data_IF_334676681791
#
_entry.id   IF_334676681791
#
_cell.length_a   1.000
_cell.length_b   1.000
_cell.length_c   1.000
_cell.angle_alpha   90.00
_cell.angle_beta   90.00
_cell.angle_gamma   90.00
#
_symmetry.space_group_name_H-M   'P 1'
#
loop_
_entity.id
_entity.type
_entity.pdbx_description
1 polymer ?
#
# COMPACT_ATOMS: atom_id res chain seq x y z
N UNK A 1 38.00 26.27 -23.01
CA UNK A 1 37.24 25.22 -21.71
C UNK A 1 36.86 25.26 -20.94
N UNK A 2 36.95 26.11 -20.00
CA UNK A 2 36.10 25.95 -18.81
C UNK A 2 34.76 26.57 -19.20
N UNK A 3 34.37 27.32 -20.44
CA UNK A 3 33.44 27.71 -20.75
C UNK A 3 31.94 26.60 -21.92
N UNK A 4 33.37 25.68 -22.61
CA UNK A 4 32.27 24.76 -22.92
C UNK A 4 31.64 23.70 -22.16
N UNK A 5 32.37 23.52 -21.01
CA UNK A 5 31.72 22.61 -19.91
C UNK A 5 30.87 23.44 -18.74
N UNK A 6 31.28 24.23 -18.56
CA UNK A 6 30.22 25.37 -18.21
C UNK A 6 28.50 25.62 -19.15
N UNK A 7 29.09 25.63 -20.36
CA UNK A 7 27.56 25.94 -21.23
C UNK A 7 27.28 24.56 -21.17
N UNK A 8 27.87 23.06 -21.17
CA UNK A 8 27.05 21.85 -21.50
C UNK A 8 26.11 21.55 -19.81
N UNK A 9 26.63 22.17 -18.92
CA UNK A 9 25.99 21.60 -17.35
C UNK A 9 24.90 22.70 -17.40
N UNK A 10 24.96 23.80 -18.04
CA UNK A 10 23.60 24.98 -17.96
C UNK A 10 22.68 24.98 -18.89
N UNK A 11 22.74 24.41 -19.85
CA UNK A 11 21.57 23.92 -21.63
C UNK A 11 20.99 23.18 -21.34
N UNK A 12 21.03 21.67 -20.58
CA UNK A 12 20.31 20.87 -20.52
C UNK A 12 19.71 20.50 -19.20
N UNK A 13 18.05 20.13 -19.18
CA UNK A 13 17.07 20.09 -18.13
C UNK A 13 17.69 18.62 -16.99
N UNK A 14 18.44 18.21 -17.79
CA UNK A 14 19.16 16.93 -17.01
C UNK A 14 20.83 16.75 -18.04
N UNK A 15 21.09 17.72 -18.05
CA UNK A 15 22.88 18.14 -17.47
C UNK A 15 23.95 17.31 -18.14
N UNK A 16 23.71 15.47 -18.29
CA UNK A 16 24.81 14.81 -18.87
C UNK A 16 24.11 13.42 -20.26
N UNK A 17 24.59 14.38 -21.28
CA UNK A 17 24.39 13.38 -22.62
C UNK A 17 25.15 11.66 -22.48
N UNK A 18 25.28 10.89 -22.99
CA UNK A 18 26.19 9.82 -23.37
C UNK A 18 27.53 10.10 -23.90
N UNK A 19 27.65 11.17 -24.66
CA UNK A 19 28.60 12.18 -25.07
C UNK A 19 29.36 12.70 -24.40
N UNK A 20 28.89 13.69 -23.54
CA UNK A 20 29.46 13.93 -22.53
C UNK A 20 30.31 13.56 -21.40
N UNK A 21 29.39 12.02 -21.07
CA UNK A 21 30.29 11.03 -20.05
C UNK A 21 31.19 10.37 -20.71
N UNK A 22 31.36 10.08 -22.02
CA UNK A 22 32.71 9.75 -22.73
C UNK A 22 33.67 10.19 -22.91
N UNK A 23 33.14 11.90 -22.71
CA UNK A 23 34.99 13.01 -22.99
C UNK A 23 34.97 13.17 -21.57
N UNK A 24 34.28 13.44 -20.77
CA UNK A 24 34.53 13.14 -19.21
C UNK A 24 35.70 11.90 -18.42
N UNK A 25 35.04 11.01 -19.09
CA UNK A 25 36.16 9.86 -18.37
C UNK A 25 37.11 9.86 -19.11
N UNK A 26 37.72 9.88 -20.92
CA UNK A 26 38.86 10.22 -21.29
C UNK A 26 39.76 11.36 -20.95
N UNK A 27 38.50 12.58 -20.63
CA UNK A 27 39.01 13.63 -19.77
C UNK A 27 40.17 12.96 -18.72
N UNK A 28 39.43 12.40 -17.94
CA UNK A 28 39.94 12.29 -16.18
C UNK A 28 41.04 11.52 -16.19
N UNK A 29 41.32 11.11 -17.33
CA UNK A 29 42.94 9.80 -17.54
C UNK A 29 43.79 10.92 -17.40
N UNK A 30 43.82 12.25 -18.58
CA UNK A 30 44.49 13.22 -18.74
C UNK A 30 44.63 14.22 -17.93
N UNK A 31 43.99 14.58 -16.91
CA UNK A 31 43.83 15.77 -16.19
C UNK A 31 43.01 15.34 -14.65
N UNK A 32 43.69 15.98 -13.57
CA UNK A 32 42.64 16.31 -12.60
C UNK A 32 41.69 16.88 -12.46
N UNK A 33 40.58 15.88 -12.71
CA UNK A 33 39.12 16.31 -12.31
C UNK A 33 38.72 15.65 -11.21
N UNK A 34 39.35 15.02 -10.54
CA UNK A 34 39.02 15.16 -8.34
C UNK A 34 38.25 16.12 -8.18
N UNK A 35 37.96 16.91 -8.55
CA UNK A 35 37.18 18.29 -8.04
C UNK A 35 36.27 18.41 -8.76
N UNK A 36 35.70 17.54 -9.56
CA UNK A 36 34.89 17.59 -10.50
C UNK A 36 33.51 16.35 -10.60
N UNK A 37 34.23 15.13 -9.91
CA UNK A 37 33.09 13.86 -8.86
C UNK A 37 32.18 14.37 -8.15
N UNK A 38 32.08 15.41 -7.57
CA UNK A 38 30.08 15.78 -7.35
C UNK A 38 29.90 15.95 -7.69
N UNK A 39 30.12 17.08 -9.20
CA UNK A 39 28.99 17.47 -9.94
C UNK A 39 28.64 16.60 -11.06
N UNK A 40 29.74 15.67 -11.30
CA UNK A 40 29.39 14.61 -12.36
C UNK A 40 28.38 13.24 -11.11
N UNK A 41 28.80 13.03 -10.27
CA UNK A 41 27.77 12.48 -9.08
C UNK A 41 26.25 12.85 -9.08
N UNK A 42 26.30 14.24 -9.01
CA UNK A 42 24.91 14.89 -8.72
C UNK A 42 24.72 15.26 -9.92
N UNK A 43 25.02 15.23 -11.25
CA UNK A 43 24.60 14.98 -12.57
C UNK A 43 23.95 13.59 -12.53
N UNK A 44 24.46 12.68 -12.65
CA UNK A 44 24.14 11.17 -12.86
C UNK A 44 23.17 10.79 -11.96
N UNK A 45 23.26 11.22 -10.47
CA UNK A 45 22.06 11.16 -9.13
C UNK A 45 20.93 12.10 -9.50
N UNK A 46 20.72 12.92 -10.41
CA UNK A 46 19.31 13.51 -10.64
C UNK A 46 18.63 12.86 -12.13
N UNK A 47 19.23 11.76 -12.51
CA UNK A 47 18.76 11.01 -13.54
C UNK A 47 17.46 10.17 -12.57
N UNK A 48 16.70 10.15 -13.73
CA UNK A 48 15.27 9.56 -13.03
C UNK A 48 15.30 7.65 -13.17
N UNK A 49 15.55 7.12 -13.72
CA UNK A 49 15.73 5.69 -14.07
C UNK A 49 17.47 5.14 -13.76
N UNK A 50 16.98 4.30 -12.68
CA UNK A 50 17.94 3.69 -11.94
C UNK A 50 19.16 2.42 -13.33
N UNK A 51 18.22 2.17 -14.50
CA UNK A 51 19.10 1.84 -15.28
C UNK A 51 20.03 2.57 -15.91
N UNK A 52 19.72 4.11 -16.14
CA UNK A 52 19.89 5.41 -16.59
C UNK A 52 21.46 5.59 -16.08
N UNK A 53 21.24 5.80 -15.25
CA UNK A 53 22.29 5.93 -14.23
C UNK A 53 23.20 4.65 -13.70
N UNK A 54 23.11 3.45 -13.98
CA UNK A 54 24.23 2.43 -14.03
C UNK A 54 24.82 2.65 -15.21
N UNK A 55 23.82 2.96 -16.49
CA UNK A 55 24.51 2.77 -17.80
C UNK A 55 25.73 4.07 -17.94
N UNK A 56 25.65 5.15 -17.36
CA UNK A 56 26.08 6.39 -17.57
C UNK A 56 27.36 5.99 -16.60
N UNK A 57 27.64 5.36 -15.41
CA UNK A 57 28.35 4.88 -14.35
C UNK A 57 29.19 3.95 -15.14
N UNK A 58 28.86 2.77 -16.02
CA UNK A 58 29.41 2.17 -16.65
C UNK A 58 30.21 2.91 -18.29
N UNK A 59 29.56 3.22 -18.75
CA UNK A 59 29.89 4.40 -19.86
C UNK A 59 31.22 5.00 -19.59
N UNK A 60 31.23 5.80 -18.35
CA UNK A 60 32.08 6.70 -17.87
C UNK A 60 33.36 5.76 -17.46
N UNK A 61 32.84 4.63 -16.65
CA UNK A 61 34.52 4.12 -16.40
C UNK A 61 35.11 3.15 -17.38
N UNK A 62 34.18 2.74 -18.78
CA UNK A 62 34.92 1.68 -19.53
C UNK A 62 35.37 2.88 -20.36
N UNK A 63 35.70 4.37 -20.70
CA UNK A 63 36.55 5.15 -20.63
C UNK A 63 37.51 6.01 -20.25
N UNK A 64 37.76 5.60 -18.93
CA UNK A 64 38.26 6.02 -18.04
C UNK A 64 39.70 4.91 -18.05
N UNK A 65 38.92 3.77 -17.66
CA UNK A 65 39.90 2.40 -18.07
C UNK A 65 40.39 2.61 -19.27
N UNK A 66 39.79 2.69 -20.74
CA UNK A 66 40.34 2.63 -21.63
C UNK A 66 41.51 3.67 -21.99
N UNK A 67 40.61 5.37 -21.59
CA UNK A 67 42.39 5.61 -21.70
C UNK A 67 43.13 5.72 -20.89
N UNK A 68 43.19 5.70 -19.86
CA UNK A 68 44.11 5.08 -18.82
C UNK A 68 44.81 4.31 -19.37
N UNK A 69 44.70 3.06 -20.28
CA UNK A 69 45.29 1.78 -20.57
C UNK A 69 46.11 2.38 -21.92
N UNK A 70 45.19 3.09 -22.62
CA UNK A 70 46.26 4.62 -24.00
C UNK A 70 47.20 5.30 -23.12
N UNK A 71 47.74 5.87 -22.05
CA UNK A 71 48.62 6.04 -21.58
C UNK A 71 49.53 5.69 -21.28
N UNK A 72 50.77 6.01 -22.46
CA UNK A 72 51.72 5.05 -22.62
C UNK A 72 52.90 5.69 -21.76
N UNK A 73 52.24 6.99 -21.36
CA UNK A 73 53.34 7.54 -20.05
C UNK A 73 53.86 7.49 -18.92
N UNK A 74 54.90 7.42 -18.58
CA UNK A 74 55.39 7.15 -16.84
C UNK A 74 55.29 8.20 -16.40
N UNK A 75 53.72 8.68 -15.54
CA UNK A 75 54.15 10.08 -14.92
C UNK A 75 52.53 9.78 -13.27
N UNK A 76 52.16 8.89 -13.24
CA UNK A 76 51.28 9.25 -11.92
C UNK A 76 51.75 7.92 -11.02
N UNK A 77 52.28 8.23 -9.85
CA UNK A 77 52.46 7.17 -8.88
C UNK A 77 51.41 6.53 -8.47
N UNK A 78 51.75 4.93 -9.13
CA UNK A 78 50.66 3.89 -8.47
C UNK A 78 49.28 4.01 -7.40
N UNK A 79 50.09 4.76 -6.17
CA UNK A 79 49.32 5.07 -5.17
C UNK A 79 48.27 6.29 -5.65
N UNK A 80 48.75 7.17 -6.39
CA UNK A 80 47.69 8.26 -6.83
C UNK A 80 46.80 7.64 -7.47
N UNK A 81 47.01 6.88 -8.64
CA UNK A 81 45.95 6.03 -9.56
C UNK A 81 45.07 5.30 -8.75
N UNK A 82 45.33 4.36 -7.68
CA UNK A 82 44.61 3.99 -7.20
C UNK A 82 43.69 4.43 -6.30
N UNK A 83 44.25 5.79 -5.60
CA UNK A 83 43.22 6.18 -5.25
C UNK A 83 42.53 7.34 -5.76
N UNK A 84 42.60 7.77 -7.11
CA UNK A 84 41.58 8.33 -7.78
C UNK A 84 40.53 7.28 -8.06
N UNK A 85 40.88 5.98 -8.78
CA UNK A 85 40.08 5.02 -8.68
C UNK A 85 39.21 4.75 -7.41
N UNK A 86 39.45 4.88 -6.55
CA UNK A 86 38.56 4.55 -4.64
C UNK A 86 37.76 5.61 -5.18
N UNK A 87 38.14 6.70 -5.02
CA UNK A 87 37.26 8.27 -4.86
C UNK A 87 36.20 8.28 -6.11
N UNK A 88 36.74 8.02 -6.90
CA UNK A 88 35.66 7.82 -8.25
C UNK A 88 34.83 6.78 -8.04
N UNK A 89 35.18 5.60 -7.37
CA UNK A 89 33.78 4.23 -7.14
C UNK A 89 33.02 5.13 -6.20
N UNK A 90 33.56 5.83 -5.42
CA UNK A 90 32.73 6.09 -3.87
C UNK A 90 31.87 7.24 -4.61
N UNK A 91 32.23 8.11 -5.09
CA UNK A 91 31.53 9.25 -5.91
C UNK A 91 30.43 8.49 -6.32
N UNK A 92 30.74 7.81 -7.59
CA UNK A 92 29.75 7.10 -8.16
C UNK A 92 28.46 6.09 -7.62
N UNK A 93 28.96 5.32 -6.61
CA UNK A 93 28.22 4.75 -5.52
C UNK A 93 26.82 5.91 -4.72
N UNK A 94 27.58 6.95 -4.18
CA UNK A 94 26.93 7.95 -3.51
C UNK A 94 25.86 8.14 -4.49
N UNK A 95 26.43 8.43 -6.12
CA UNK A 95 25.33 9.07 -7.20
C UNK A 95 23.95 8.07 -7.31
N UNK A 96 24.36 6.54 -6.84
CA UNK A 96 23.24 5.86 -7.00
C UNK A 96 21.77 5.67 -5.67
N UNK A 97 22.66 6.05 -4.56
CA UNK A 97 22.20 6.27 -3.30
C UNK A 97 21.55 7.50 -3.49
N UNK A 98 21.82 8.93 -4.24
CA UNK A 98 21.34 10.19 -3.79
C UNK A 98 19.70 10.08 -4.45
N UNK A 99 18.70 10.22 -3.93
CA UNK A 99 17.25 10.83 -4.11
C UNK A 99 17.48 12.22 -5.34
N UNK A 100 16.77 11.24 -6.36
CA UNK A 100 16.55 12.55 -7.70
C UNK A 100 16.25 13.63 -7.22
N UNK A 101 16.42 15.00 -7.56
CA UNK A 101 15.57 16.27 -7.58
C UNK A 101 14.14 16.44 -7.84
N UNK A 102 14.21 15.50 -8.59
CA UNK A 102 12.34 15.50 -9.26
C UNK A 102 12.36 14.27 -8.55
N UNK A 103 11.33 13.60 -8.52
CA UNK A 103 10.10 12.85 -8.16
C UNK A 103 11.28 11.78 -7.43
N UNK A 104 10.38 10.02 -7.52
CA UNK A 104 10.75 8.66 -7.19
C UNK A 104 12.15 8.12 -8.15
N UNK A 105 12.96 7.99 -7.72
CA UNK A 105 13.81 6.82 -8.50
C UNK A 105 12.56 6.00 -9.40
N UNK A 106 13.34 5.72 -10.41
CA UNK A 106 12.34 4.69 -11.27
C UNK A 106 12.89 3.68 -11.64
N UNK A 107 12.45 2.22 -11.06
CA UNK A 107 13.16 1.19 -11.24
C UNK A 107 12.59 0.16 -12.11
N UNK A 108 12.95 -0.92 -12.95
CA UNK A 108 12.41 -1.26 -14.08
C UNK A 108 12.84 -2.43 -13.77
N UNK A 109 12.13 -3.64 -14.49
CA UNK A 109 12.60 -4.85 -14.32
C UNK A 109 13.80 -5.93 -15.24
N UNK A 110 14.49 -6.04 -14.19
CA UNK A 110 15.99 -6.37 -14.53
C UNK A 110 16.97 -5.48 -14.35
N UNK A 111 16.48 -4.24 -13.26
CA UNK A 111 17.55 -3.77 -13.07
C UNK A 111 18.37 -4.05 -11.67
N UNK A 112 17.65 -4.80 -10.85
CA UNK A 112 18.17 -6.44 -9.86
C UNK A 112 19.30 -6.80 -10.42
N UNK A 113 19.36 -7.56 -11.77
CA UNK A 113 20.22 -8.25 -12.21
C UNK A 113 21.57 -7.69 -12.86
N UNK A 114 20.90 -6.39 -13.02
CA UNK A 114 22.14 -5.35 -13.39
C UNK A 114 22.80 -4.62 -12.52
N UNK A 115 21.96 -4.93 -10.95
CA UNK A 115 23.03 -3.98 -9.81
C UNK A 115 23.80 -5.16 -9.38
N UNK A 116 23.16 -6.54 -9.32
CA UNK A 116 23.99 -8.08 -9.18
C UNK A 116 25.31 -7.89 -9.94
N UNK A 117 25.00 -7.51 -10.80
CA UNK A 117 25.82 -8.23 -11.93
C UNK A 117 27.56 -6.54 -12.10
N UNK A 118 27.20 -5.83 -11.48
CA UNK A 118 28.05 -4.25 -10.87
C UNK A 118 28.81 -4.88 -9.96
N UNK A 119 27.97 -5.42 -8.93
CA UNK A 119 28.09 -5.72 -7.47
C UNK A 119 29.61 -7.08 -7.88
N UNK A 120 29.02 -7.81 -8.78
CA UNK A 120 30.70 -8.80 -8.80
C UNK A 120 31.59 -8.25 -9.14
N UNK A 121 31.48 -7.46 -10.33
CA UNK A 121 32.95 -6.85 -10.43
C UNK A 121 33.53 -5.98 -10.14
N UNK A 122 32.50 -5.62 -8.54
CA UNK A 122 33.17 -4.15 -7.98
C UNK A 122 33.35 -5.07 -6.20
N UNK A 123 33.11 -6.32 -5.91
CA UNK A 123 33.12 -6.78 -4.71
C UNK A 123 32.27 -6.60 -3.67
N UNK A 124 32.23 -7.25 -2.39
CA UNK A 124 31.07 -7.38 -1.49
C UNK A 124 30.93 -5.93 -1.04
N UNK A 125 32.02 -5.09 -1.06
CA UNK A 125 31.45 -3.90 -0.02
C UNK A 125 30.61 -3.10 -0.97
N UNK A 126 30.50 -3.27 -2.13
CA UNK A 126 29.74 -2.61 -2.94
C UNK A 126 28.29 -3.12 -2.49
N UNK A 127 27.68 -3.75 -1.47
CA UNK A 127 26.13 -4.04 -1.89
C UNK A 127 26.11 -3.47 -0.10
N UNK A 128 26.76 -3.22 0.53
CA UNK A 128 26.51 -2.33 1.96
C UNK A 128 26.89 -0.95 1.40
N UNK A 129 27.55 -0.63 1.00
CA UNK A 129 27.89 0.49 0.64
C UNK A 129 26.87 1.22 -0.17
N UNK A 130 26.77 0.62 -1.15
CA UNK A 130 25.65 1.30 -2.43
C UNK A 130 24.22 0.43 -2.65
N UNK A 131 24.02 -0.64 -2.67
CA UNK A 131 23.37 -1.49 -2.81
C UNK A 131 21.98 -1.48 -1.66
N UNK A 132 22.85 -1.71 -0.83
CA UNK A 132 21.98 -1.57 0.53
C UNK A 132 21.15 -0.34 0.65
N UNK A 133 21.82 0.64 0.89
CA UNK A 133 21.67 2.40 1.06
C UNK A 133 20.44 2.49 -0.23
N UNK A 134 20.27 2.22 -1.43
CA UNK A 134 19.85 2.17 -2.65
C UNK A 134 18.21 1.24 -2.33
N UNK A 135 18.52 -0.02 -2.20
CA UNK A 135 17.33 -0.89 -1.57
C UNK A 135 16.07 0.10 -0.50
N UNK A 136 17.05 0.85 0.08
CA UNK A 136 16.67 1.72 1.82
C UNK A 136 15.54 2.90 0.78
N UNK A 137 16.12 3.18 0.04
CA UNK A 137 15.71 4.62 -0.74
C UNK A 137 14.59 3.97 -1.50
N UNK A 138 14.18 2.87 -2.47
CA UNK A 138 13.48 2.14 -2.75
C UNK A 138 12.41 1.16 -2.15
N UNK A 139 12.60 1.10 -1.16
CA UNK A 139 12.16 0.05 -0.07
C UNK A 139 10.72 -0.57 -0.79
N UNK A 140 9.77 0.60 -0.93
CA UNK A 140 8.31 0.45 -1.61
C UNK A 140 8.32 -0.30 -2.31
N UNK A 141 8.91 -0.30 -3.42
CA UNK A 141 9.28 -1.32 -4.24
C UNK A 141 9.74 -2.91 -4.06
N UNK A 142 8.74 -3.14 -3.15
CA UNK A 142 9.29 -4.54 -2.47
C UNK A 142 9.74 -5.46 -3.18
N UNK A 143 8.94 -5.81 -4.31
CA UNK A 143 9.16 -7.06 -5.40
C UNK A 143 10.91 -6.88 -6.11
N UNK A 144 11.20 -5.69 -6.06
CA UNK A 144 12.33 -5.18 -6.76
C UNK A 144 13.74 -5.54 -5.62
N UNK A 145 13.40 -4.93 -4.36
CA UNK A 145 13.87 -5.53 -2.76
C UNK A 145 14.20 -7.17 -2.74
N UNK A 146 13.30 -7.82 -3.05
CA UNK A 146 12.83 -9.50 -2.92
C UNK A 146 13.77 -9.89 -3.09
N UNK A 147 13.50 -9.50 -5.01
CA UNK A 147 14.28 -10.10 -6.07
C UNK A 147 15.77 -10.01 -5.80
N UNK A 148 16.46 -8.65 -5.49
CA UNK A 148 17.85 -8.08 -5.00
C UNK A 148 17.75 -9.27 -3.95
N UNK A 149 17.34 -9.69 -2.70
CA UNK A 149 17.80 -10.29 -1.61
C UNK A 149 18.03 -11.95 -2.23
N UNK A 150 16.78 -12.50 -3.17
CA UNK A 150 16.82 -13.67 -3.34
C UNK A 150 17.81 -14.06 -4.35
N UNK A 151 18.24 -13.34 -5.34
CA UNK A 151 19.60 -13.21 -6.17
C UNK A 151 20.54 -13.14 -5.40
N UNK A 152 20.64 -12.46 -4.46
CA UNK A 152 22.20 -12.56 -3.38
C UNK A 152 21.99 -13.82 -3.02
N UNK A 153 20.98 -14.43 -2.48
CA UNK A 153 20.96 -15.96 -1.76
C UNK A 153 21.26 -16.63 -2.99
N UNK A 154 21.06 -16.38 -3.67
CA UNK A 154 21.16 -17.71 -5.00
C UNK A 154 22.97 -17.82 -5.34
N UNK A 155 23.31 -16.38 -5.18
CA UNK A 155 25.37 -16.27 -5.48
C UNK A 155 25.53 -16.22 -4.42
N UNK A 156 25.27 -16.83 -3.38
CA UNK A 156 25.89 -17.18 -1.96
C UNK A 156 26.43 -18.57 -2.24
N UNK A 157 25.19 -19.33 -2.51
CA UNK A 157 25.51 -20.76 -3.03
C UNK A 157 26.70 -21.11 -4.22
N UNK A 158 26.47 -20.11 -4.68
CA UNK A 158 27.17 -20.26 -5.65
C UNK A 158 29.06 -19.47 -5.71
N UNK A 159 29.43 -19.51 -4.28
CA UNK A 159 30.38 -18.97 -3.75
C UNK A 159 30.84 -17.43 -3.92
N UNK A 160 30.49 -16.93 -4.53
CA UNK A 160 30.79 -15.43 -4.52
C UNK A 160 30.45 -14.48 -3.28
N UNK A 161 29.76 -14.92 -3.20
CA UNK A 161 29.59 -13.86 -1.50
C UNK A 161 29.37 -15.07 -0.55
N UNK A 162 30.32 -13.93 0.54
CA UNK A 162 29.79 -14.86 2.23
C UNK A 162 28.92 -14.80 2.55
N UNK A 163 28.03 -16.25 3.50
CA UNK A 163 26.80 -16.45 3.78
C UNK A 163 26.77 -15.20 4.99
N UNK A 164 27.59 -14.72 5.70
CA UNK A 164 27.70 -13.76 6.49
C UNK A 164 26.95 -12.89 6.01
N UNK A 165 27.93 -12.25 5.21
CA UNK A 165 27.33 -11.10 4.25
C UNK A 165 25.81 -11.09 3.72
N UNK A 166 25.38 -12.14 2.81
CA UNK A 166 23.88 -11.90 3.17
C UNK A 166 23.43 -11.92 3.59
N UNK A 167 23.23 -12.77 5.05
CA UNK A 167 22.84 -12.96 6.19
C UNK A 167 22.67 -10.86 6.49
N UNK A 168 23.96 -10.33 6.76
CA UNK A 168 23.63 -8.75 6.95
C UNK A 168 23.10 -7.90 6.26
N UNK A 169 23.36 -8.14 4.39
CA UNK A 169 22.78 -7.41 3.85
C UNK A 169 21.19 -7.72 3.80
N UNK A 170 20.44 -8.97 4.13
CA UNK A 170 19.11 -9.14 4.16
C UNK A 170 18.53 -8.73 5.49
N UNK A 171 18.80 -9.19 6.75
CA UNK A 171 18.93 -8.63 8.06
C UNK A 171 18.65 -6.90 8.05
N UNK A 172 19.83 -6.05 7.57
CA UNK A 172 19.26 -5.04 7.09
C UNK A 172 18.52 -4.32 6.41
N UNK A 173 17.65 -4.96 5.08
CA UNK A 173 16.72 -5.02 4.60
C UNK A 173 15.52 -5.05 5.21
N UNK A 174 15.21 -6.01 5.85
CA UNK A 174 14.27 -6.42 6.53
C UNK A 174 14.33 -5.01 8.09
N UNK A 175 15.19 -5.20 8.96
CA UNK A 175 15.26 -4.26 9.56
C UNK A 175 14.51 -2.96 9.16
N UNK A 176 15.04 -2.50 8.27
CA UNK A 176 14.40 -1.28 7.36
C UNK A 176 13.11 -1.33 7.21
N UNK A 177 12.22 -1.98 6.37
CA UNK A 177 10.87 -2.72 5.74
C UNK A 177 9.77 -2.52 6.72
N UNK A 178 10.44 -3.30 8.25
CA UNK A 178 9.49 -3.76 9.08
C UNK A 178 9.61 -1.88 9.85
N UNK A 179 10.41 -1.11 10.13
CA UNK A 179 10.37 -0.11 10.40
C UNK A 179 8.92 0.98 9.99
N UNK A 180 9.25 0.42 8.52
CA UNK A 180 8.48 1.64 7.38
C UNK A 180 7.11 0.98 7.09
N UNK A 181 6.98 -0.29 7.97
CA UNK A 181 5.45 -0.77 7.89
C UNK A 181 4.80 -0.44 9.38
N UNK A 182 5.79 -0.45 10.24
CA UNK A 182 5.28 0.42 11.49
C UNK A 182 4.55 1.69 11.57
N UNK A 183 5.29 2.19 10.85
CA UNK A 183 5.74 4.10 10.48
C UNK A 183 4.31 4.20 9.61
N UNK A 184 3.91 3.20 8.81
CA UNK A 184 2.66 3.03 7.99
C UNK A 184 1.76 2.82 8.72
N UNK A 185 1.25 1.64 9.53
CA UNK A 185 0.21 1.61 10.35
C UNK A 185 0.09 2.66 11.50
N UNK A 186 0.96 3.18 11.99
CA UNK A 186 0.96 4.48 13.05
C UNK A 186 0.32 6.08 12.14
N UNK A 187 0.48 5.79 11.11
CA UNK A 187 0.29 6.93 10.28
C UNK A 187 -1.19 6.64 9.84
N UNK A 188 -1.98 5.36 9.64
CA UNK A 188 -3.02 5.17 9.15
C UNK A 188 -3.72 5.40 10.68
N UNK A 189 -3.24 4.51 11.76
CA UNK A 189 -4.44 4.62 12.98
C UNK A 189 -4.51 6.23 13.67
N UNK A 190 -3.27 6.54 13.39
CA UNK A 190 -4.10 8.18 13.86
C UNK A 190 -4.70 9.03 12.52
N UNK A 191 -4.76 8.89 11.26
CA UNK A 191 -5.57 9.14 10.21
C UNK A 191 -7.08 9.05 11.21
N UNK A 192 -7.28 7.51 11.20
CA UNK A 192 -8.47 7.21 11.74
C UNK A 192 -9.14 7.71 13.27
N UNK A 193 -8.17 8.00 13.87
CA UNK A 193 -8.35 8.28 14.97
C UNK A 193 -9.22 9.93 14.95
N UNK A 194 -8.47 10.74 13.75
CA UNK A 194 -8.79 12.02 13.35
C UNK A 194 -10.48 12.01 12.50
N UNK A 195 -10.60 11.15 11.97
CA UNK A 195 -11.68 10.85 11.16
C UNK A 195 -13.10 10.37 12.14
N UNK A 196 -12.69 9.74 13.21
CA UNK A 196 -13.69 9.03 14.43
C UNK A 196 -14.66 10.25 14.75
N UNK A 197 -13.95 11.99 14.84
CA UNK A 197 -14.37 12.97 15.48
C UNK A 197 -15.42 13.40 14.68
N UNK A 198 -15.84 12.95 13.21
CA UNK A 198 -16.45 12.85 12.01
C UNK A 198 -17.44 11.87 12.44
N UNK A 199 -18.20 11.48 12.85
CA UNK A 199 -19.44 10.64 13.03
C UNK A 199 -19.30 10.40 11.70
N UNK A 200 -20.43 9.27 11.22
CA UNK A 200 -21.04 9.29 9.48
C UNK A 200 -21.77 10.08 9.10
N UNK A 201 -21.83 11.20 9.15
CA UNK A 201 -22.95 12.12 8.15
C UNK A 201 -22.82 11.09 6.69
N UNK A 202 -23.58 9.98 6.62
CA UNK A 202 -24.71 9.37 5.75
C UNK A 202 -23.50 10.43 4.60
N UNK A 203 -23.35 8.43 3.57
CA UNK A 203 -23.07 8.81 2.25
C UNK A 203 -23.94 9.48 1.25
N UNK A 204 -23.75 10.68 1.32
CA UNK A 204 -24.46 11.67 0.29
C UNK A 204 -23.43 11.46 -0.86
N UNK A 205 -24.09 11.49 -2.01
CA UNK A 205 -23.34 11.32 -3.38
C UNK A 205 -22.23 12.60 -3.71
N UNK A 206 -22.67 13.94 -3.01
CA UNK A 206 -21.75 15.28 -2.84
C UNK A 206 -20.89 15.40 -1.79
N UNK A 207 -20.00 14.55 -1.36
CA UNK A 207 -18.67 14.69 -0.52
C UNK A 207 -18.11 15.44 -1.15
N UNK A 208 -17.59 16.55 -1.24
CA UNK A 208 -16.52 17.63 -2.05
C UNK A 208 -15.19 16.72 -1.85
N UNK A 209 -14.69 16.15 -2.21
CA UNK A 209 -13.20 15.96 -1.86
C UNK A 209 -12.42 17.15 -1.49
N UNK A 210 -12.37 18.04 -0.44
CA UNK A 210 -11.81 18.43 0.30
C UNK A 210 -10.19 18.01 -0.21
N UNK A 211 -9.46 18.61 -1.46
CA UNK A 211 -8.02 18.58 -1.78
C UNK A 211 -6.92 18.59 -0.45
N UNK A 212 -6.92 17.29 0.55
CA UNK A 212 -5.53 16.70 0.95
C UNK A 212 -4.77 16.38 -0.26
N UNK A 213 -3.97 16.94 -0.96
CA UNK A 213 -2.94 16.69 -1.52
C UNK A 213 -2.22 16.02 -0.94
N UNK A 214 -2.34 14.95 -0.66
CA UNK A 214 -1.69 13.74 0.19
C UNK A 214 -0.25 13.55 -0.87
N UNK A 215 0.58 13.49 -0.30
CA UNK A 215 2.10 13.36 -0.40
C UNK A 215 2.17 11.99 -0.75
N UNK A 216 1.15 10.98 -0.68
CA UNK A 216 1.07 9.37 -0.59
C UNK A 216 0.98 9.32 -2.24
N UNK A 217 0.27 10.20 -2.71
CA UNK A 217 -0.69 9.87 -3.80
C UNK A 217 0.35 8.94 -5.34
N UNK A 218 1.87 9.04 -4.87
CA UNK A 218 2.79 8.24 -5.62
C UNK A 218 3.93 7.13 -4.63
N UNK A 219 2.73 6.54 -3.53
CA UNK A 219 3.81 6.03 -3.19
C UNK A 219 3.26 4.50 -3.30
N UNK A 220 4.27 3.12 -4.22
CA UNK A 220 3.43 1.68 -4.68
C UNK A 220 3.02 1.19 -3.31
N UNK A 221 1.90 0.19 -3.57
CA UNK A 221 1.72 -0.01 -2.30
C UNK A 221 2.44 -1.73 -2.09
N UNK A 222 2.77 -2.14 -0.74
CA UNK A 222 3.58 -3.20 -0.65
C UNK A 222 2.69 -4.23 -1.32
N UNK A 223 3.67 -5.19 -1.65
CA UNK A 223 3.41 -6.52 -2.24
C UNK A 223 3.35 -7.76 -1.50
N UNK A 224 2.34 -8.16 -1.35
CA UNK A 224 1.80 -9.12 -0.53
C UNK A 224 3.34 -10.49 -0.94
N UNK A 225 3.26 -10.63 -2.04
CA UNK A 225 4.11 -11.84 -2.53
C UNK A 225 5.58 -11.47 -2.53
N UNK A 226 5.79 -10.46 -2.85
CA UNK A 226 7.51 -9.96 -2.28
C UNK A 226 7.42 -9.99 -0.33
N UNK A 227 6.63 -9.75 0.26
CA UNK A 227 7.31 -9.95 1.82
C UNK A 227 6.79 -11.59 2.09
N UNK A 228 6.46 -12.57 1.82
CA UNK A 228 5.96 -13.61 1.71
C UNK A 228 7.50 -14.36 1.07
N UNK A 229 7.89 -14.04 -0.05
CA UNK A 229 9.36 -14.57 -0.47
C UNK A 229 10.60 -14.08 0.73
N UNK A 230 10.50 -12.67 0.73
CA UNK A 230 11.48 -12.05 2.34
C UNK A 230 11.22 -12.90 3.13
N UNK A 231 10.00 -13.27 3.79
CA UNK A 231 9.93 -14.02 4.96
C UNK A 231 10.57 -15.35 4.73
N UNK A 232 10.05 -16.18 3.83
CA UNK A 232 10.79 -17.59 3.54
C UNK A 232 12.59 -17.18 3.09
N UNK A 233 12.59 -16.29 2.82
CA UNK A 233 14.27 -15.84 2.20
C UNK A 233 14.52 -16.05 3.76
N UNK A 234 14.42 -14.76 5.18
CA UNK A 234 14.79 -14.94 6.15
C UNK A 234 15.09 -16.21 6.84
N UNK A 235 13.55 -17.21 6.42
CA UNK A 235 13.95 -18.71 7.14
C UNK A 235 14.77 -19.49 6.35
N UNK A 236 14.99 -19.56 5.08
CA UNK A 236 16.34 -20.18 4.61
C UNK A 236 18.02 -19.57 4.89
N UNK A 237 17.75 -18.48 5.19
CA UNK A 237 18.98 -17.71 6.18
C UNK A 237 19.10 -17.82 7.89
N UNK A 238 18.24 -18.32 7.92
CA UNK A 238 18.25 -18.70 9.97
C UNK A 238 18.13 -17.41 10.76
N UNK A 239 17.28 -16.28 9.53
CA UNK A 239 17.09 -14.71 10.39
C UNK A 239 16.13 -14.49 11.50
N UNK A 240 15.64 -15.75 11.83
CA UNK A 240 14.25 -15.70 13.14
C UNK A 240 13.76 -14.62 13.94
N UNK A 241 14.79 -13.62 14.64
CA UNK A 241 14.31 -12.21 14.68
C UNK A 241 13.92 -11.21 13.77
N UNK A 242 14.47 -11.21 12.58
CA UNK A 242 14.26 -10.61 11.70
C UNK A 242 12.55 -11.11 11.03
N UNK A 243 12.64 -12.12 11.11
CA UNK A 243 11.01 -12.57 11.04
C UNK A 243 9.97 -12.04 11.82
N UNK A 244 10.07 -12.78 12.98
CA UNK A 244 9.30 -12.15 14.11
C UNK A 244 9.36 -10.66 14.18
N UNK A 245 10.53 -9.61 13.72
CA UNK A 245 10.45 -8.21 13.71
C UNK A 245 9.55 -7.66 12.40
N UNK A 246 9.39 -8.74 11.45
CA UNK A 246 8.28 -7.86 10.00
C UNK A 246 7.19 -8.72 10.28
N UNK A 247 6.72 -9.61 10.98
CA UNK A 247 5.22 -10.02 11.06
C UNK A 247 4.53 -9.26 11.65
N UNK A 248 5.26 -8.49 13.24
CA UNK A 248 5.09 -7.86 14.66
C UNK A 248 3.94 -6.66 13.97
N UNK A 249 4.36 -5.55 13.09
CA UNK A 249 3.62 -5.04 12.18
C UNK A 249 2.64 -5.00 11.59
N UNK A 250 2.72 -6.45 10.86
CA UNK A 250 1.79 -7.06 9.72
C UNK A 250 0.58 -7.15 10.99
N UNK A 251 0.43 -7.65 12.12
CA UNK A 251 -0.59 -8.00 13.50
C UNK A 251 -0.65 -6.73 13.62
N UNK A 252 -0.48 -5.93 13.59
CA UNK A 252 -0.74 -4.20 13.78
C UNK A 252 -1.72 -3.72 12.73
N UNK A 253 -0.93 -4.12 11.73
CA UNK A 253 -2.13 -3.43 10.36
C UNK A 253 -3.21 -4.69 10.59
N UNK A 254 -3.22 -5.93 10.70
CA UNK A 254 -4.33 -6.23 10.76
C UNK A 254 -5.31 -6.11 11.87
N UNK A 255 -5.12 -5.69 13.45
CA UNK A 255 -5.62 -4.64 14.23
C UNK A 255 -6.40 -3.20 13.80
N UNK A 256 -5.83 -3.05 12.55
CA UNK A 256 -6.55 -1.23 12.43
C UNK A 256 -6.68 -1.47 10.83
N UNK A 257 -6.87 -2.31 10.34
CA UNK A 257 -7.30 -2.36 8.87
C UNK A 257 -8.70 -2.11 8.57
N UNK A 258 -9.26 -2.22 6.88
CA UNK A 258 -10.27 -2.15 6.56
C UNK A 258 -10.42 -3.09 6.00
N UNK A 259 -11.64 -3.23 5.30
CA UNK A 259 -11.92 -4.18 4.17
C UNK A 259 -11.16 -4.52 3.43
N UNK A 260 -10.53 -3.35 2.66
CA UNK A 260 -9.79 -3.47 1.18
C UNK A 260 -8.45 -3.75 1.85
N UNK A 261 -7.92 -3.60 3.01
CA UNK A 261 -6.37 -4.07 3.27
C UNK A 261 -6.39 -5.56 3.70
N UNK A 262 -7.57 -6.12 4.65
CA UNK A 262 -7.12 -7.43 4.17
C UNK A 262 -7.61 -8.32 2.99
N UNK A 263 -8.58 -7.76 2.44
CA UNK A 263 -8.70 -8.47 0.85
C UNK A 263 -7.67 -8.44 -0.22
N UNK A 264 -6.75 -7.44 -0.11
CA UNK A 264 -6.02 -6.55 -1.34
C UNK A 264 -4.69 -7.46 -1.11
N UNK A 265 -4.12 -7.40 0.48
CA UNK A 265 -2.96 -7.57 1.03
C UNK A 265 -3.09 -8.91 1.71
N UNK A 266 -3.40 -8.64 3.59
CA UNK A 266 -3.21 -9.77 4.65
C UNK A 266 -3.72 -10.92 3.77
N UNK A 267 -4.73 -11.41 3.53
CA UNK A 267 -5.56 -12.43 2.62
C UNK A 267 -4.26 -13.57 1.74
N UNK A 268 -3.98 -12.89 1.00
CA UNK A 268 -3.09 -13.62 -0.52
C UNK A 268 -1.76 -13.23 0.66
N UNK A 269 -1.64 -12.48 1.34
CA UNK A 269 -0.06 -13.16 1.88
C UNK A 269 -0.29 -14.22 2.99
N UNK A 270 -1.77 -14.64 4.02
CA UNK A 270 -0.91 -15.62 4.44
C UNK A 270 -1.32 -17.04 3.64
N UNK A 271 -2.38 -16.82 2.20
CA UNK A 271 -2.09 -18.04 1.31
C UNK A 271 -1.46 -18.51 0.71
N UNK A 272 -0.07 -17.32 0.42
CA UNK A 272 0.94 -17.60 -0.15
C UNK A 272 2.05 -18.16 0.90
N UNK A 273 2.03 -17.85 2.34
CA UNK A 273 2.76 -18.55 3.39
C UNK A 273 2.15 -19.66 3.85
N UNK A 274 0.84 -20.30 3.60
CA UNK A 274 0.59 -21.33 3.77
C UNK A 274 0.82 -22.00 2.84
N UNK A 275 1.29 -21.91 1.52
CA UNK A 275 1.75 -23.22 0.57
C UNK A 275 3.24 -23.16 0.76
N UNK A 276 4.04 -22.20 1.24
CA UNK A 276 5.47 -21.67 1.24
C UNK A 276 5.62 -22.58 2.47
N UNK A 277 4.97 -22.56 3.71
CA UNK A 277 5.48 -22.57 5.01
C UNK A 277 4.88 -24.37 4.92
N UNK A 278 4.33 -25.00 4.31
CA UNK A 278 3.87 -26.68 4.60
C UNK A 278 4.73 -27.42 3.63
N UNK A 279 5.57 -26.51 2.05
CA UNK A 279 6.12 -27.48 1.48
C UNK A 279 7.48 -27.67 2.47
N UNK A 280 7.90 -26.49 3.26
CA UNK A 280 8.93 -26.45 3.96
C UNK A 280 9.03 -26.78 4.84
N UNK A 281 10.30 -27.35 6.18
CA UNK A 281 10.66 -27.86 6.99
C UNK A 281 10.52 -26.27 7.64
N UNK A 282 9.71 -25.51 7.98
CA UNK A 282 10.09 -24.15 8.59
C UNK A 282 9.42 -24.25 9.67
N UNK A 283 9.83 -23.59 11.21
CA UNK A 283 9.28 -23.50 11.90
C UNK A 283 7.94 -22.70 12.13
N UNK A 284 6.82 -22.96 12.30
CA UNK A 284 5.50 -23.25 12.54
C UNK A 284 5.34 -21.96 13.25
N UNK A 285 6.03 -21.93 14.21
CA UNK A 285 6.04 -21.23 15.59
C UNK A 285 5.62 -19.08 15.65
N UNK A 286 6.62 -18.75 14.50
CA UNK A 286 6.17 -17.63 14.21
C UNK A 286 5.19 -16.81 13.35
N UNK A 287 5.00 -17.83 12.58
CA UNK A 287 3.35 -17.63 11.76
C UNK A 287 2.17 -17.92 12.47
N UNK A 288 2.11 -18.56 13.66
CA UNK A 288 1.31 -18.90 14.08
C UNK A 288 0.49 -17.70 15.12
N UNK A 289 0.99 -16.43 15.28
CA UNK A 289 0.60 -15.63 15.94
C UNK A 289 -0.09 -14.19 14.90
N UNK A 290 0.62 -14.92 13.44
CA UNK A 290 0.36 -13.61 12.37
C UNK A 290 -1.27 -14.51 11.91
N UNK A 291 -1.72 -15.47 11.72
CA UNK A 291 -2.35 -16.44 11.26
C UNK A 291 -3.47 -16.36 12.05
N UNK A 292 -3.65 -16.24 13.39
CA UNK A 292 -4.01 -15.92 14.20
C UNK A 292 -5.02 -14.49 14.43
N UNK A 293 -3.91 -13.83 14.83
CA UNK A 293 -4.72 -12.26 14.59
C UNK A 293 -4.97 -12.24 13.63
N UNK A 294 -4.62 -12.18 12.31
CA UNK A 294 -5.28 -11.96 10.95
C UNK A 294 -6.45 -12.22 10.78
N UNK A 295 -6.77 -13.95 11.07
CA UNK A 295 -7.91 -14.44 10.84
C UNK A 295 -8.91 -13.68 12.08
N UNK A 296 -8.55 -13.66 13.48
CA UNK A 296 -9.48 -13.66 14.17
C UNK A 296 -10.31 -11.66 14.02
N UNK A 297 -9.33 -10.80 13.63
CA UNK A 297 -9.63 -9.56 13.17
C UNK A 297 -11.11 -9.77 12.13
N UNK A 298 -10.25 -10.42 10.86
CA UNK A 298 -11.08 -10.63 9.50
C UNK A 298 -12.52 -11.16 10.11
N UNK A 299 -12.51 -11.95 10.91
CA UNK A 299 -13.68 -12.60 11.41
C UNK A 299 -14.53 -11.18 12.25
N UNK A 300 -13.96 -11.03 13.29
CA UNK A 300 -14.75 -9.78 14.17
C UNK A 300 -15.03 -9.01 13.13
N UNK A 301 -13.90 -7.81 12.26
CA UNK A 301 -14.22 -6.63 11.93
C UNK A 301 -14.54 -6.46 10.32
N UNK A 302 -14.86 -8.13 9.75
CA UNK A 302 -15.34 -7.88 7.95
C UNK A 302 -16.12 -9.01 8.68
N UNK A 303 -16.35 -9.96 8.51
CA UNK A 303 -17.39 -11.14 8.44
C UNK A 303 -18.23 -10.29 9.74
N UNK A 304 -18.22 -10.18 10.65
CA UNK A 304 -18.95 -9.37 11.85
C UNK A 304 -20.33 -10.34 12.31
N UNK A 305 -20.96 -9.79 13.35
CA UNK A 305 -22.37 -10.81 13.76
C UNK A 305 -22.83 -10.88 12.87
N UNK A 306 -24.25 -12.41 12.42
CA UNK A 306 -24.43 -11.96 11.73
C UNK A 306 -26.08 -11.36 11.80
N UNK A 307 -26.50 -10.34 10.67
CA UNK A 307 -27.57 -9.38 11.05
C UNK A 307 -29.11 -9.72 11.66
N UNK A 308 -29.48 -9.63 12.44
CA UNK A 308 -30.65 -9.92 13.13
C UNK A 308 -31.48 -9.54 12.71
N UNK A 309 -32.34 -10.29 12.21
CA UNK A 309 -34.17 -10.13 11.63
C UNK A 309 -34.81 -8.86 12.63
N UNK A 310 -35.53 -8.04 12.18
CA UNK A 310 -36.59 -7.20 12.91
C UNK A 310 -37.41 -7.90 13.85
N UNK A 311 -37.20 -7.70 15.31
CA UNK A 311 -38.23 -8.41 15.93
C UNK A 311 -39.91 -7.79 15.63
N UNK A 312 -40.33 -6.94 14.86
CA UNK A 312 -41.29 -6.38 14.69
C UNK A 312 -41.49 -5.67 13.16
N UNK A 313 -42.68 -4.89 12.64
CA UNK A 313 -42.83 -3.57 11.73
C UNK A 313 -41.88 -2.48 11.87
N UNK A 314 -41.73 -2.22 13.65
CA UNK A 314 -41.28 -0.94 14.02
C UNK A 314 -40.01 -0.45 12.94
N UNK A 315 -39.75 0.65 12.63
CA UNK A 315 -39.01 1.40 11.37
C UNK A 315 -38.23 2.34 12.37
N UNK A 316 -37.13 3.05 11.81
CA UNK A 316 -36.48 4.20 12.30
C UNK A 316 -37.29 5.61 11.76
N UNK A 317 -37.96 6.09 12.76
CA UNK A 317 -38.36 7.40 12.33
C UNK A 317 -37.46 8.45 12.22
N UNK A 318 -38.48 9.82 10.69
CA UNK A 318 -37.34 10.60 10.64
C UNK A 318 -37.50 11.90 11.51
N UNK A 319 -36.61 12.00 12.34
CA UNK A 319 -36.76 13.57 13.08
C UNK A 319 -36.29 14.34 12.06
N UNK A 320 -36.11 14.79 11.07
CA UNK A 320 -35.53 16.01 10.24
C UNK A 320 -36.25 16.48 9.61
N UNK A 321 -37.97 16.34 9.74
CA UNK A 321 -38.43 15.87 8.07
C UNK A 321 -39.30 17.31 7.59
N UNK A 322 -39.19 18.46 8.40
CA UNK A 322 -40.32 19.55 7.96
C UNK A 322 -39.13 20.83 7.81
N UNK A 323 -37.93 20.63 6.71
CA UNK A 323 -37.28 21.93 6.23
C UNK A 323 -38.41 22.87 5.72
N UNK A 324 -38.44 23.96 6.20
CA UNK A 324 -38.35 24.85 5.76
C UNK A 324 -39.05 25.67 4.55
N UNK A 325 -39.41 25.07 3.52
CA UNK A 325 -40.10 26.21 2.13
C UNK A 325 -41.51 26.10 2.29
N UNK A 326 -42.25 25.34 3.23
CA UNK A 326 -44.07 25.59 3.26
C UNK A 326 -44.25 25.26 4.82
N UNK A 327 -43.45 25.84 5.40
CA UNK A 327 -43.65 26.34 7.07
C UNK A 327 -44.56 27.69 7.24
N UNK A 328 -44.81 28.48 5.47
CA UNK A 328 -45.46 29.48 5.45
C UNK A 328 -47.17 28.95 5.42
N UNK A 329 -47.09 27.55 5.08
CA UNK A 329 -48.73 27.03 5.11
C UNK A 329 -49.39 26.96 6.38
N UNK A 330 -50.33 27.69 6.46
CA UNK A 330 -51.00 28.01 7.66
C UNK A 330 -51.17 26.49 8.49
N UNK A 331 -50.44 25.23 8.27
CA UNK A 331 -50.64 24.09 8.97
C UNK A 331 -49.76 23.90 10.30
N UNK A 332 -48.59 24.64 10.39
CA UNK A 332 -47.63 24.55 11.66
C UNK A 332 -48.39 24.85 12.96
N UNK A 333 -48.62 24.27 14.26
CA UNK A 333 -49.04 24.47 15.19
C UNK A 333 -47.45 23.95 16.07
N UNK A 334 -47.06 24.97 16.77
CA UNK A 334 -45.85 25.29 17.69
C UNK A 334 -44.79 24.44 17.62
N UNK A 335 -44.68 22.68 17.31
CA UNK A 335 -43.90 22.04 17.66
C UNK A 335 -42.84 21.70 16.10
N UNK A 336 -43.00 22.33 14.91
CA UNK A 336 -42.22 22.23 14.29
C UNK A 336 -42.37 20.82 13.12
N UNK A 337 -43.18 20.27 13.10
CA UNK A 337 -43.64 19.33 12.48
C UNK A 337 -45.19 18.98 11.96
N UNK A 338 -45.06 18.84 10.54
CA UNK A 338 -46.71 18.71 10.08
C UNK A 338 -47.32 17.60 10.43
N UNK A 339 -48.72 17.20 10.55
CA UNK A 339 -49.75 16.22 10.69
C UNK A 339 -49.30 15.19 10.02
N UNK A 340 -49.38 15.29 8.67
CA UNK A 340 -48.52 14.39 7.91
C UNK A 340 -47.45 13.49 8.41
N UNK A 341 -46.14 14.11 9.03
CA UNK A 341 -45.07 13.62 8.48
C UNK A 341 -45.53 12.90 10.29
N UNK A 342 -45.82 13.58 11.11
CA UNK A 342 -46.39 13.01 12.62
C UNK A 342 -46.95 11.94 12.21
N UNK A 343 -48.04 11.64 11.92
CA UNK A 343 -48.64 10.90 11.48
C UNK A 343 -47.93 9.50 10.67
N UNK A 344 -47.27 10.25 9.94
CA UNK A 344 -46.17 9.05 8.84
C UNK A 344 -45.21 8.40 10.30
N UNK A 345 -44.79 9.49 10.87
CA UNK A 345 -43.27 8.91 12.26
C UNK A 345 -44.17 7.72 12.96
N UNK A 346 -45.79 8.20 13.31
CA UNK A 346 -46.25 7.32 14.28
C UNK A 346 -46.81 5.60 13.76
N UNK A 347 -47.06 5.95 12.19
CA UNK A 347 -46.81 4.84 11.44
C UNK A 347 -45.36 3.65 11.03
N UNK A 348 -44.55 4.69 11.23
CA UNK A 348 -43.06 4.09 11.54
C UNK A 348 -42.91 3.49 12.42
N UNK A 349 -43.20 3.92 13.77
CA UNK A 349 -42.56 3.30 15.43
C UNK A 349 -43.92 2.40 15.20
N UNK A 350 -44.78 2.11 14.92
CA UNK A 350 -46.30 0.90 15.53
C UNK A 350 -45.54 -0.06 14.84
N UNK A 351 -45.13 -1.47 15.90
CA UNK A 351 -44.44 -2.46 15.39
C UNK A 351 -46.15 -3.16 14.90
N UNK A 352 -47.08 -3.26 14.85
CA UNK A 352 -48.52 -4.09 14.24
C UNK A 352 -48.63 -3.75 12.85
N UNK A 353 -48.25 -2.66 12.05
CA UNK A 353 -48.74 -1.81 11.29
C UNK A 353 -48.04 -2.30 10.09
N UNK A 354 -48.18 -2.75 9.49
CA UNK A 354 -47.50 -3.02 8.15
C UNK A 354 -47.71 -1.92 7.15
N UNK A 355 -48.86 -1.33 6.86
CA UNK A 355 -49.09 -0.35 5.93
C UNK A 355 -49.88 0.80 6.39
N UNK A 356 -49.60 1.89 6.08
CA UNK A 356 -50.09 2.92 6.08
C UNK A 356 -51.11 4.10 4.88
N UNK A 357 -51.87 4.58 4.62
CA UNK A 357 -52.89 5.06 3.71
C UNK A 357 -52.93 6.55 3.94
N UNK A 358 -52.01 7.48 3.24
CA UNK A 358 -52.62 8.92 2.84
C UNK A 358 -53.47 9.59 1.78
N UNK A 359 -54.60 9.93 1.53
CA UNK A 359 -55.70 9.92 0.96
C UNK A 359 -55.72 11.59 0.87
N UNK A 360 -54.88 12.02 -0.10
CA UNK A 360 -54.63 13.46 0.14
C UNK A 360 -54.28 14.20 -1.33
N UNK A 361 -54.28 15.33 -1.66
CA UNK A 361 -53.57 16.13 -2.83
C UNK A 361 -52.43 15.40 -3.36
N UNK A 362 -51.57 15.58 -4.85
CA UNK A 362 -50.64 15.13 -4.98
C UNK A 362 -49.31 15.32 -4.52
N UNK A 363 -49.38 16.67 -3.86
CA UNK A 363 -48.18 17.53 -3.61
C UNK A 363 -47.80 16.44 -2.16
N UNK A 364 -48.94 16.73 -1.07
CA UNK A 364 -49.04 15.80 -0.08
C UNK A 364 -48.32 14.52 0.24
N UNK A 365 -48.57 13.69 -0.93
CA UNK A 365 -48.68 12.38 -1.15
C UNK A 365 -46.90 12.90 -2.25
N UNK A 366 -46.46 13.55 -2.94
CA UNK A 366 -45.00 13.81 -3.11
C UNK A 366 -44.33 14.10 -2.11
N UNK A 367 -45.15 14.69 -1.39
CA UNK A 367 -43.97 15.32 -0.26
C UNK A 367 -43.94 13.95 0.79
N UNK A 368 -44.47 13.24 0.89
CA UNK A 368 -44.29 12.01 2.16
C UNK A 368 -43.75 10.78 1.00
N UNK A 369 -43.73 11.06 -0.22
CA UNK A 369 -43.25 10.12 -0.67
C UNK A 369 -41.85 10.05 -0.97
N UNK A 370 -40.73 11.49 -0.72
CA UNK A 370 -39.41 11.76 -0.75
C UNK A 370 -38.70 11.42 0.53
N UNK A 371 -39.75 11.16 1.48
CA UNK A 371 -39.97 10.94 3.04
C UNK A 371 -38.91 9.68 3.09
N UNK A 372 -39.35 8.69 1.86
CA UNK A 372 -39.15 7.24 2.06
C UNK A 372 -37.33 6.39 2.02
N UNK A 373 -36.88 8.10 1.28
CA UNK A 373 -35.16 7.49 0.88
C UNK A 373 -34.49 7.43 2.30
N UNK A 374 -34.06 6.23 2.58
CA UNK A 374 -33.47 5.32 3.47
C UNK A 374 -33.80 5.13 4.90
N UNK A 375 -35.36 4.81 4.21
CA UNK A 375 -35.68 4.09 5.23
C UNK A 375 -36.53 2.60 4.78
N UNK A 376 -36.77 1.77 5.67
CA UNK A 376 -37.21 0.09 4.69
C UNK A 376 -38.83 0.04 4.81
N UNK A 377 -39.23 1.24 3.42
CA UNK A 377 -40.25 1.65 2.94
C UNK A 377 -40.70 1.09 1.66
N UNK A 378 -41.57 0.61 1.27
CA UNK A 378 -42.17 0.95 -0.39
C UNK A 378 -43.37 1.86 -0.23
N UNK A 379 -43.60 2.58 -1.55
CA UNK A 379 -44.62 3.23 -1.48
C UNK A 379 -44.93 2.73 -2.63
N UNK A 380 -46.65 2.59 -2.82
CA UNK A 380 -47.20 2.86 -4.27
C UNK A 380 -48.69 3.49 -4.10
N UNK A 381 -49.14 3.66 -5.30
CA UNK A 381 -50.43 5.10 -5.75
C UNK A 381 -51.94 3.80 -6.20
N UNK A 382 -52.57 3.92 -5.02
CA UNK A 382 -54.28 3.29 -5.30
C UNK A 382 -55.13 4.47 -5.83
N UNK A 383 -55.22 4.35 -7.31
CA UNK A 383 -56.02 5.14 -8.53
C UNK A 383 -57.24 4.96 -8.67
N UNK A 384 -57.77 4.16 -7.57
CA UNK A 384 -59.50 3.61 -7.81
C UNK A 384 -60.70 4.94 -7.38
N UNK A 385 -59.90 5.80 -6.55
CA UNK A 385 -60.71 6.92 -6.17
C UNK A 385 -60.12 8.57 -6.32
N UNK A 386 -60.65 9.48 -6.84
CA UNK A 386 -59.98 10.97 -6.72
C UNK A 386 -60.48 11.55 -5.16
N UNK A 387 -59.47 11.99 -4.37
CA UNK A 387 -58.05 12.38 -4.99
C UNK A 387 -57.29 10.71 -4.51
N UNK A 388 -56.51 10.36 -5.25
CA UNK A 388 -55.99 9.23 -4.98
C UNK A 388 -55.26 8.46 -3.71
N UNK A 389 -54.76 7.68 -3.17
CA UNK A 389 -54.51 7.20 -1.91
C UNK A 389 -52.67 6.92 -2.08
N UNK A 390 -51.79 7.05 -1.33
CA UNK A 390 -50.26 6.88 -1.58
C UNK A 390 -50.72 5.76 -0.18
N UNK A 391 -50.24 4.47 -0.68
CA UNK A 391 -50.10 3.65 0.22
C UNK A 391 -48.56 3.64 0.18
N UNK A 392 -47.88 2.99 2.29
CA UNK A 392 -46.97 3.37 2.04
C UNK A 392 -46.42 1.85 3.15
N UNK A 393 -46.08 0.53 2.58
CA UNK A 393 -46.03 -0.48 3.15
C UNK A 393 -44.07 -0.67 3.83
N UNK A 394 -44.62 -1.08 5.09
CA UNK A 394 -42.72 -1.48 5.62
C UNK A 394 -42.10 -3.19 5.05
N UNK A 395 -40.90 -2.12 4.81
CA UNK A 395 -39.96 -3.89 3.88
C UNK A 395 -39.06 -3.95 5.08
N UNK A 396 -38.57 -5.46 4.62
CA UNK A 396 -37.07 -5.36 5.33
C UNK A 396 -36.06 -5.62 4.38
N UNK A 397 -35.83 -4.50 3.22
CA UNK A 397 -34.95 -4.08 2.22
C UNK A 397 -33.43 -3.99 2.68
N UNK A 398 -33.77 -3.06 3.94
CA UNK A 398 -32.12 -3.02 4.24
C UNK A 398 -31.51 -4.47 4.99
N UNK A 399 -32.42 -5.22 5.79
CA UNK A 399 -32.19 -6.51 6.48
C UNK A 399 -31.45 -7.44 5.20
N UNK A 400 -32.30 -7.43 4.62
CA UNK A 400 -31.82 -8.51 3.57
C UNK A 400 -30.77 -8.03 2.40
N UNK A 401 -30.67 -6.63 2.48
CA UNK A 401 -29.26 -5.92 2.08
C UNK A 401 -27.80 -6.43 3.01
N UNK A 402 -28.37 -6.06 4.30
CA UNK A 402 -27.28 -6.68 5.06
C UNK A 402 -26.87 -8.05 5.19
N UNK A 403 -28.06 -8.85 4.87
CA UNK A 403 -27.51 -10.25 5.50
C UNK A 403 -27.54 -11.04 4.06
N UNK A 404 -27.42 -10.16 2.81
CA UNK A 404 -26.74 -10.55 1.76
C UNK A 404 -25.34 -10.23 1.40
N UNK A 405 -25.04 -9.22 1.88
CA UNK A 405 -23.60 -8.58 2.12
C UNK A 405 -23.34 -9.53 3.12
N UNK A 406 -23.16 -9.92 4.46
CA UNK A 406 -23.21 -10.74 5.27
C UNK A 406 -22.64 -11.90 4.59
N UNK A 407 -23.45 -12.63 4.07
CA UNK A 407 -22.82 -13.86 3.18
C UNK A 407 -22.23 -13.81 1.98
N UNK A 408 -21.92 -12.78 1.95
CA UNK A 408 -20.46 -12.57 0.34
C UNK A 408 -19.63 -12.70 1.88
N UNK A 409 -19.40 -11.52 2.66
CA UNK A 409 -18.14 -11.91 3.73
C UNK A 409 -18.12 -13.23 3.55
N UNK A 410 -18.72 -13.94 4.52
CA UNK A 410 -18.71 -15.06 4.91
C UNK A 410 -18.07 -16.10 3.98
N UNK A 411 -19.05 -16.30 2.65
CA UNK A 411 -18.47 -16.94 1.17
C UNK A 411 -17.04 -16.61 1.29
N UNK A 412 -16.38 -15.48 1.28
CA UNK A 412 -15.19 -15.16 0.70
C UNK A 412 -14.14 -15.67 2.17
N UNK A 413 -14.58 -15.58 3.31
CA UNK A 413 -14.28 -16.72 4.52
C UNK A 413 -13.96 -17.51 4.48
N UNK A 414 -15.08 -18.64 3.72
CA UNK A 414 -14.93 -19.38 3.50
C UNK A 414 -13.92 -19.91 2.34
N UNK A 415 -13.89 -19.14 1.43
CA UNK A 415 -12.59 -19.32 0.22
C UNK A 415 -11.36 -19.24 0.65
N UNK A 416 -11.23 -18.73 1.99
CA UNK A 416 -9.63 -18.74 1.86
C UNK A 416 -9.32 -19.95 2.92
N UNK A 417 -10.48 -20.29 3.59
CA UNK A 417 -10.37 -21.60 4.30
C UNK A 417 -9.95 -22.62 3.46
N UNK A 418 -10.57 -22.68 2.77
CA UNK A 418 -11.11 -24.27 1.66
C UNK A 418 -9.51 -23.58 0.99
N UNK A 419 -8.91 -22.62 0.80
CA UNK A 419 -7.45 -22.55 0.17
C UNK A 419 -6.52 -22.92 0.54
N UNK A 420 -6.51 -22.80 1.80
CA UNK A 420 -5.46 -22.98 2.68
C UNK A 420 -5.74 -24.52 3.24
N UNK A 421 -6.77 -24.72 3.14
CA UNK A 421 -7.25 -26.61 3.64
C UNK A 421 -7.31 -26.83 4.80
N UNK A 422 -7.96 -27.63 5.56
CA UNK A 422 -8.30 -27.81 6.59
C UNK A 422 -6.75 -28.18 7.79
N UNK A 423 -6.20 -29.16 7.17
CA UNK A 423 -4.71 -29.63 7.57
C UNK A 423 -3.72 -28.65 7.60
N UNK A 424 -3.38 -27.77 6.90
CA UNK A 424 -2.74 -26.34 6.95
C UNK A 424 -3.31 -25.68 7.96
N UNK A 425 -4.36 -25.28 7.85
CA UNK A 425 -5.19 -24.60 9.01
C UNK A 425 -5.02 -24.92 10.31
N UNK A 426 -4.98 -26.42 10.81
CA UNK A 426 -5.10 -26.84 12.19
C UNK A 426 -3.39 -26.56 12.66
N UNK A 427 -2.77 -26.63 11.64
CA UNK A 427 -0.82 -26.71 12.24
C UNK A 427 -0.76 -25.06 12.32
N UNK A 428 -1.64 -23.93 11.54
CA UNK A 428 -0.87 -22.70 11.44
C UNK A 428 -1.58 -21.59 12.59
N UNK A 429 -2.97 -22.77 12.85
CA UNK A 429 -3.90 -22.10 14.29
C UNK A 429 -3.33 -22.85 15.47
N UNK A 430 -2.59 -23.43 15.40
CA UNK A 430 -2.14 -25.10 16.59
C UNK A 430 -3.56 -25.02 17.55
N UNK A 431 -3.48 -25.06 18.67
CA UNK A 431 -4.61 -24.94 19.84
C UNK A 431 -5.97 -24.18 19.71
N UNK A 432 -5.87 -23.38 19.02
CA UNK A 432 -6.91 -22.42 18.45
C UNK A 432 -7.57 -22.42 17.28
N UNK A 433 -7.54 -23.63 16.62
CA UNK A 433 -8.47 -24.70 15.90
C UNK A 433 -9.64 -24.16 16.02
N UNK A 434 -10.08 -24.46 17.48
CA UNK A 434 -11.43 -24.92 17.83
C UNK A 434 -12.25 -24.07 18.31
N UNK A 435 -11.44 -22.60 18.40
CA UNK A 435 -12.18 -21.12 18.28
C UNK A 435 -12.83 -20.36 16.96
N UNK A 436 -11.75 -20.96 16.39
CA UNK A 436 -11.83 -20.23 14.28
C UNK A 436 -12.55 -20.82 13.92
N UNK A 437 -13.12 -22.39 14.05
CA UNK A 437 -13.74 -23.47 13.06
C UNK A 437 -15.09 -22.87 14.02
#
# INVERSE_FOLDING_TARGET
>A
MPSVMSSAFEKSQWGLTPHALHELGRAMASRDVTPWLPAIATGIGSMPRLTSRLGAIKLFEDDYETAIDLQKEPAKPKEKKEQDTEDLKKCLAESLAKKPSRGLLQVTDGDDRLLIQTARSRGERFLSDVILPLCKLVIRNTDFVANICTTLSEEASQQWLSGASVRSFTGGIIDFLAREISDHCALQAANKSKTAWFQPMQDSAYSMSMLSISTDAYRKPLSWRAISTLLCLCEKLELYDHVSKLLQPMIEIAHSAGVGDHTEFLVPLLQSLSDDLTESRHSLKHYQSLFQEVLLSYIKDLVGLKPTPPNDWSRKMKNDTCYGSLSQSKFSRNDGICDDCSAFNDFLAAPDRSEWRLKAAEPRRKYIDRLHYGLDVKTSLDKSEKPFTLIVSKTDESYRSMLNSWHGRRRSLISVFDYIGPEKLNLLLADHSDALM
#
